data_IF_334865530498
#
_entry.id   IF_334865530498
#
_cell.length_a   1.000
_cell.length_b   1.000
_cell.length_c   1.000
_cell.angle_alpha   90.00
_cell.angle_beta   90.00
_cell.angle_gamma   90.00
#
_symmetry.space_group_name_H-M   'P 1'
#
loop_
_entity.id
_entity.type
_entity.pdbx_description
1 polymer ?
#
# COMPACT_ATOMS: atom_id res chain seq x y z
N UNK A 1 13.46 -8.52 5.01
CA UNK A 1 11.83 -9.57 4.94
C UNK A 1 11.81 -9.96 6.10
N UNK A 2 12.75 -11.17 6.35
CA UNK A 2 12.47 -12.24 6.57
C UNK A 2 12.27 -11.17 8.40
N UNK A 3 12.86 -10.19 9.19
CA UNK A 3 12.32 -9.53 9.89
C UNK A 3 11.47 -9.08 10.55
N UNK A 4 10.77 -7.94 9.11
CA UNK A 4 9.45 -7.59 8.92
C UNK A 4 8.25 -8.85 8.83
N UNK A 5 8.58 -9.74 8.61
CA UNK A 5 7.76 -11.15 8.60
C UNK A 5 7.12 -11.48 9.99
N UNK A 6 7.96 -11.83 10.59
CA UNK A 6 8.84 -12.27 12.00
C UNK A 6 7.65 -11.27 12.88
N UNK A 7 7.98 -10.10 12.74
CA UNK A 7 7.92 -8.83 13.94
C UNK A 7 6.11 -8.43 13.03
N UNK A 8 5.91 -8.01 11.75
CA UNK A 8 4.76 -7.43 11.99
C UNK A 8 3.68 -8.15 10.95
N UNK A 9 2.16 -7.84 11.50
CA UNK A 9 0.99 -8.86 10.40
C UNK A 9 0.58 -8.06 9.36
N UNK A 10 1.19 -6.66 9.09
CA UNK A 10 0.77 -6.22 7.63
C UNK A 10 2.05 -5.49 7.25
N UNK A 11 2.76 -5.59 6.02
CA UNK A 11 3.45 -4.76 5.28
C UNK A 11 2.72 -3.95 4.32
N UNK A 12 3.32 -2.33 4.14
CA UNK A 12 2.38 -1.48 3.26
C UNK A 12 3.24 -0.98 2.47
N UNK A 13 4.22 -1.83 2.41
CA UNK A 13 5.78 -1.35 0.98
C UNK A 13 5.98 -1.95 -0.26
N UNK A 14 5.02 -2.95 -0.90
CA UNK A 14 5.26 -3.95 -1.42
C UNK A 14 5.50 -2.81 -3.09
N UNK A 15 6.20 -3.22 -3.90
CA UNK A 15 6.29 -2.50 -4.77
C UNK A 15 7.29 -2.86 -6.06
N UNK A 16 7.20 -4.30 -5.75
CA UNK A 16 7.99 -5.25 -6.88
C UNK A 16 7.48 -6.57 -6.57
N UNK A 17 7.58 -7.51 -7.69
CA UNK A 17 7.10 -9.05 -7.99
C UNK A 17 8.50 -9.63 -7.14
N UNK A 18 9.61 -8.98 -6.91
CA UNK A 18 11.19 -9.60 -6.33
C UNK A 18 10.79 -9.76 -4.69
N UNK A 19 9.75 -8.42 -4.48
CA UNK A 19 9.65 -7.91 -2.59
C UNK A 19 8.27 -8.40 -2.80
N UNK A 20 7.46 -8.78 -3.46
CA UNK A 20 6.74 -10.07 -3.00
C UNK A 20 6.90 -11.10 -3.19
N UNK A 21 7.47 -11.52 -3.72
CA UNK A 21 7.80 -13.14 -3.65
C UNK A 21 8.60 -13.26 -2.14
N UNK A 22 9.78 -12.39 -1.90
CA UNK A 22 10.37 -12.64 -0.64
C UNK A 22 9.03 -12.74 0.22
N UNK A 23 8.48 -11.73 0.65
CA UNK A 23 7.11 -11.83 1.64
C UNK A 23 6.65 -13.31 1.91
N UNK A 24 6.39 -13.73 0.56
CA UNK A 24 5.40 -14.77 0.34
C UNK A 24 6.03 -16.19 0.71
N UNK A 25 7.67 -15.70 0.24
CA UNK A 25 8.46 -17.22 0.89
C UNK A 25 8.45 -16.99 2.30
N UNK A 26 8.95 -15.82 3.08
CA UNK A 26 9.11 -15.97 4.93
C UNK A 26 7.99 -16.28 5.54
N UNK A 27 6.66 -15.96 4.58
CA UNK A 27 5.39 -15.93 5.51
C UNK A 27 4.93 -17.92 5.42
N UNK A 28 5.32 -18.09 4.43
CA UNK A 28 5.09 -19.94 4.56
C UNK A 28 6.30 -20.67 5.15
N UNK A 29 7.98 -19.75 5.33
CA UNK A 29 8.50 -20.57 6.45
C UNK A 29 8.42 -20.23 7.47
N UNK A 30 7.60 -19.48 7.80
CA UNK A 30 7.14 -18.51 9.52
C UNK A 30 5.82 -19.17 9.66
N UNK A 31 5.00 -19.97 9.17
CA UNK A 31 3.48 -20.21 8.99
C UNK A 31 3.02 -19.24 9.57
N UNK A 32 2.82 -18.02 8.61
CA UNK A 32 2.32 -16.80 9.46
C UNK A 32 1.54 -16.17 7.93
N UNK A 33 0.47 -15.25 8.38
CA UNK A 33 0.09 -14.60 7.07
C UNK A 33 -0.20 -13.03 7.47
N UNK A 34 0.42 -12.48 6.37
CA UNK A 34 1.19 -11.11 6.26
C UNK A 34 -0.02 -10.44 5.33
N UNK A 35 -1.14 -9.55 5.65
CA UNK A 35 -1.38 -8.86 4.88
C UNK A 35 -0.46 -7.64 4.37
N UNK A 36 -1.09 -7.22 2.98
CA UNK A 36 -0.21 -6.32 2.18
C UNK A 36 -0.69 -5.32 1.38
N UNK A 37 0.01 -4.27 1.17
CA UNK A 37 -0.29 -3.10 0.60
C UNK A 37 0.77 -3.01 -0.35
N UNK A 38 0.15 -2.78 -1.52
CA UNK A 38 0.93 -2.50 -2.92
C UNK A 38 1.10 -1.01 -2.98
N UNK A 39 2.28 -0.48 -2.61
CA UNK A 39 3.02 0.88 -2.59
C UNK A 39 2.86 1.06 -4.21
N UNK A 40 2.28 2.36 -4.52
CA UNK A 40 1.79 3.12 -5.95
C UNK A 40 3.03 4.47 -6.00
N UNK A 41 3.33 4.42 -6.90
CA UNK A 41 4.07 6.00 -7.17
C UNK A 41 2.81 6.60 -7.86
N UNK A 42 2.53 7.44 -7.08
CA UNK A 42 0.94 8.44 -7.37
C UNK A 42 1.44 9.36 -8.35
N UNK A 43 2.34 9.99 -7.85
CA UNK A 43 2.87 11.30 -8.34
C UNK A 43 3.76 11.28 -9.39
N UNK A 44 3.94 9.83 -10.05
CA UNK A 44 4.97 9.80 -11.27
C UNK A 44 6.43 10.23 -10.73
N UNK A 45 6.97 9.78 -10.09
CA UNK A 45 8.40 10.42 -9.67
C UNK A 45 9.56 9.91 -9.38
N UNK A 46 10.49 9.95 -10.58
CA UNK A 46 11.03 9.25 -10.75
C UNK A 46 12.26 8.20 -9.50
N UNK A 47 12.54 9.05 -8.55
CA UNK A 47 13.32 8.68 -7.97
C UNK A 47 12.66 8.48 -6.40
N UNK A 48 11.11 7.99 -6.61
CA UNK A 48 9.95 7.63 -5.21
C UNK A 48 10.41 6.43 -5.25
N UNK A 49 9.87 5.52 -4.27
CA UNK A 49 9.55 4.35 -4.39
C UNK A 49 7.98 3.88 -4.88
N UNK A 50 7.81 2.29 -5.28
CA UNK A 50 6.12 2.51 -5.66
C UNK A 50 6.32 2.12 -7.25
N UNK A 51 5.29 1.10 -7.67
CA UNK A 51 5.51 0.56 -8.76
C UNK A 51 4.45 1.65 -9.66
N UNK A 52 4.97 1.69 -11.33
CA UNK A 52 4.04 2.84 -11.31
C UNK A 52 2.21 2.63 -11.51
N UNK A 53 1.91 3.37 -11.60
CA UNK A 53 0.10 2.96 -11.81
C UNK A 53 -0.11 2.29 -13.32
N UNK A 54 0.88 2.38 -14.18
CA UNK A 54 0.12 1.32 -15.19
C UNK A 54 0.67 -0.15 -15.12
N UNK A 55 1.41 -0.36 -13.82
CA UNK A 55 1.78 -1.71 -13.58
C UNK A 55 1.01 -1.96 -12.14
N UNK A 56 -0.02 -1.58 -11.68
CA UNK A 56 -0.20 -1.95 -10.44
C UNK A 56 -1.53 -3.17 -10.72
N UNK A 57 -2.11 -3.25 -11.78
CA UNK A 57 -2.79 -4.54 -11.83
C UNK A 57 -2.01 -5.96 -11.90
N UNK A 58 -0.69 -5.01 -13.00
CA UNK A 58 0.05 -6.71 -13.20
C UNK A 58 0.67 -7.03 -12.17
N UNK A 59 1.40 -6.20 -11.23
CA UNK A 59 1.75 -6.90 -10.00
C UNK A 59 0.94 -7.08 -8.68
N UNK A 60 -0.43 -6.36 -8.61
CA UNK A 60 -1.81 -7.09 -8.41
C UNK A 60 -2.21 -8.90 -8.35
N UNK A 61 -2.27 -8.92 -9.61
CA UNK A 61 -1.93 -10.45 -10.51
C UNK A 61 -1.30 -11.38 -9.72
N UNK A 62 -0.18 -10.40 -10.29
CA UNK A 62 1.31 -11.81 -9.55
C UNK A 62 1.18 -11.88 -7.91
N UNK A 63 0.96 -11.04 -6.94
CA UNK A 63 0.61 -11.37 -5.73
C UNK A 63 -0.52 -12.41 -5.26
N UNK A 64 -1.83 -12.32 -5.86
CA UNK A 64 -2.54 -13.22 -6.03
C UNK A 64 -2.14 -14.78 -6.53
N UNK A 65 -1.40 -14.53 -7.83
CA UNK A 65 -1.15 -15.68 -7.94
C UNK A 65 0.14 -16.40 -6.72
N UNK A 66 0.80 -15.79 -6.43
CA UNK A 66 1.82 -16.34 -5.17
C UNK A 66 1.16 -16.28 -3.77
N UNK A 67 -0.39 -16.17 -3.89
CA UNK A 67 -1.04 -16.16 -2.73
C UNK A 67 -0.73 -15.13 -1.58
N UNK A 68 -0.11 -14.02 -1.68
CA UNK A 68 0.09 -13.06 -1.10
C UNK A 68 -1.34 -12.29 -0.80
N UNK A 69 -1.58 -12.17 0.42
CA UNK A 69 -2.92 -11.36 0.72
C UNK A 69 -3.07 -10.20 0.60
N UNK A 70 -3.09 -9.11 -0.96
CA UNK A 70 -3.48 -7.72 -0.86
C UNK A 70 -4.61 -7.49 -0.09
N UNK A 71 -4.39 -6.69 0.38
CA UNK A 71 -5.87 -5.75 1.19
C UNK A 71 -6.07 -4.30 0.50
N UNK A 72 -5.02 -3.78 0.24
CA UNK A 72 -5.33 -2.36 -0.20
C UNK A 72 -3.59 -2.73 -1.13
N UNK A 73 -3.70 -0.71 -1.53
CA UNK A 73 -3.17 0.02 -1.84
C UNK A 73 -2.42 0.77 -1.19
N UNK A 74 -1.31 1.69 -1.54
CA UNK A 74 -0.71 2.65 -0.13
C UNK A 74 0.43 3.66 -1.03
N UNK A 75 0.21 5.28 -1.11
CA UNK A 75 1.05 6.22 -1.11
C UNK A 75 1.20 6.62 -1.05
N UNK A 76 2.67 7.65 -1.07
CA UNK A 76 3.22 8.54 -0.07
C UNK A 76 2.95 9.85 -1.31
N UNK A 77 2.21 10.82 -1.54
CA UNK A 77 1.95 11.34 -2.40
C UNK A 77 3.43 12.50 -2.64
N UNK A 78 3.23 13.20 -3.37
CA UNK A 78 4.54 14.41 -3.83
C UNK A 78 3.95 15.04 -3.22
N UNK A 79 4.75 16.06 -1.81
CA UNK A 79 4.54 17.17 -1.65
C UNK A 79 4.31 18.42 -2.09
N UNK A 80 2.47 18.56 -2.06
CA UNK A 80 1.82 19.49 -2.61
C UNK A 80 0.91 20.20 -1.65
N UNK A 81 0.44 21.56 -1.93
CA UNK A 81 -0.45 22.03 -1.38
C UNK A 81 -1.81 21.59 -1.44
N UNK A 82 -2.30 20.70 -2.23
CA UNK A 82 -3.23 19.95 -3.25
C UNK A 82 -3.33 18.76 -3.35
N UNK A 83 -3.08 17.55 -2.23
CA UNK A 83 -2.95 16.48 -2.46
C UNK A 83 -3.83 15.18 -2.75
N UNK A 84 -5.25 16.28 -2.25
CA UNK A 84 -6.95 15.41 -3.19
C UNK A 84 -6.66 14.70 -3.97
N UNK A 85 -6.03 15.33 -5.19
CA UNK A 85 -6.34 15.12 -6.50
C UNK A 85 -5.38 13.26 -6.59
N UNK A 86 -4.02 13.22 -6.07
CA UNK A 86 -3.23 11.78 -5.76
C UNK A 86 -4.69 10.98 -5.11
N UNK A 87 -5.20 11.30 -3.81
CA UNK A 87 -5.62 10.80 -3.21
C UNK A 87 -7.00 9.94 -3.73
N UNK A 88 -7.84 10.96 -4.19
CA UNK A 88 -8.96 10.58 -5.76
C UNK A 88 -8.36 9.35 -6.35
N UNK A 89 -7.19 9.56 -7.28
CA UNK A 89 -6.92 8.78 -8.30
C UNK A 89 -6.50 7.38 -7.29
N UNK A 90 -5.90 7.42 -6.43
CA UNK A 90 -5.49 6.45 -5.64
C UNK A 90 -6.95 5.07 -4.88
N UNK A 91 -8.01 5.86 -4.71
CA UNK A 91 -9.43 5.76 -4.29
C UNK A 91 -9.96 4.67 -5.78
N UNK A 92 -9.73 5.45 -6.49
CA UNK A 92 -10.48 5.24 -8.31
C UNK A 92 -9.65 3.72 -8.33
N UNK A 93 -8.39 3.67 -8.43
CA UNK A 93 -7.01 2.83 -8.67
C UNK A 93 -7.63 1.36 -7.70
N UNK A 94 -7.81 1.61 -6.62
CA UNK A 94 -8.16 0.52 -5.39
C UNK A 94 -9.64 0.12 -5.31
N UNK A 95 -10.21 0.86 -5.95
CA UNK A 95 -11.88 0.46 -6.16
C UNK A 95 -11.83 -0.32 -7.62
N UNK A 96 -11.28 0.01 -8.56
CA UNK A 96 -10.73 -0.80 -9.76
C UNK A 96 -10.24 -2.13 -10.01
N UNK A 97 -9.09 -2.42 -8.48
CA UNK A 97 -9.06 -4.11 -7.94
C UNK A 97 -9.93 -4.63 -7.05
N UNK A 98 -10.90 -4.09 -6.80
CA UNK A 98 -11.93 -4.54 -5.60
C UNK A 98 -11.39 -4.41 -4.53
N UNK A 99 -10.66 -3.77 -3.91
CA UNK A 99 -9.92 -3.56 -2.98
C UNK A 99 -10.64 -2.82 -1.69
N UNK A 100 -10.36 -2.95 -0.58
CA UNK A 100 -11.26 -2.29 0.68
C UNK A 100 -10.41 -0.96 1.52
N UNK A 101 -8.79 -1.48 1.55
CA UNK A 101 -8.09 -0.77 2.33
C UNK A 101 -7.47 -0.01 1.51
N UNK A 102 -7.05 1.16 2.44
CA UNK A 102 -6.49 2.32 1.63
C UNK A 102 -5.24 2.80 2.63
N UNK A 103 -4.07 3.15 2.53
CA UNK A 103 -2.81 3.61 3.44
C UNK A 103 -2.41 4.61 2.31
N UNK A 104 -2.81 5.83 3.05
CA UNK A 104 -2.77 6.87 2.91
C UNK A 104 -2.71 8.25 3.33
N UNK A 105 -2.26 9.27 3.39
CA UNK A 105 -2.13 10.55 4.30
C UNK A 105 -1.00 10.27 5.43
N UNK A 106 -0.67 11.55 6.12
CA UNK A 106 0.23 11.95 6.61
C UNK A 106 -0.22 13.32 7.90
N UNK A 107 0.74 13.35 8.64
CA UNK A 107 -0.01 14.24 9.93
C UNK A 107 -0.15 15.75 8.86
N UNK A 108 0.33 16.39 7.63
CA UNK A 108 0.21 17.54 7.01
C UNK A 108 -1.05 16.88 6.31
N UNK A 109 -1.49 16.11 5.78
CA UNK A 109 -2.70 15.68 4.67
C UNK A 109 -3.42 14.98 5.07
N UNK A 110 -3.92 13.94 6.15
CA UNK A 110 -4.56 12.76 6.68
C UNK A 110 -6.02 12.94 6.55
N UNK A 111 -6.33 14.81 6.78
CA UNK A 111 -8.07 15.16 6.28
C UNK A 111 -8.49 14.54 4.93
N UNK A 112 -8.01 14.98 3.94
CA UNK A 112 -7.73 14.94 2.41
C UNK A 112 -7.76 13.73 2.34
N UNK A 113 -6.91 12.29 2.85
CA UNK A 113 -6.58 11.39 2.40
C UNK A 113 -8.14 10.96 2.84
N UNK A 114 -8.49 11.41 4.51
CA UNK A 114 -9.96 10.69 5.12
C UNK A 114 -11.27 10.56 4.28
N UNK A 115 -11.18 12.08 3.77
CA UNK A 115 -11.98 12.23 2.67
C UNK A 115 -12.45 11.51 1.23
N UNK A 116 -11.23 11.09 1.05
CA UNK A 116 -10.73 10.17 0.09
C UNK A 116 -10.76 8.45 0.05
N UNK A 117 -11.88 8.14 1.24
CA UNK A 117 -11.81 6.72 1.85
C UNK A 117 -10.52 6.05 1.79
N UNK A 118 -8.84 6.89 2.50
CA UNK A 118 -8.06 6.26 3.28
C UNK A 118 -8.40 5.54 4.72
N UNK A 119 -8.24 3.98 4.58
CA UNK A 119 -8.36 3.23 6.19
C UNK A 119 -7.16 3.54 6.80
N UNK A 120 -6.34 3.67 6.44
CA UNK A 120 -4.52 3.66 7.53
C UNK A 120 -4.31 5.43 7.07
N UNK A 121 -3.77 5.89 8.08
CA UNK A 121 -3.25 7.20 8.19
C UNK A 121 -1.88 6.98 8.71
N UNK A 122 -0.60 7.91 8.35
CA UNK A 122 0.50 8.23 9.57
C UNK A 122 0.34 9.80 9.96
N UNK A 123 0.43 9.66 10.77
CA UNK A 123 0.71 10.47 11.77
C UNK A 123 1.87 10.30 12.65
N UNK A 124 2.77 11.46 12.85
CA UNK A 124 3.97 10.72 12.84
C UNK A 124 4.68 9.67 12.49
N UNK A 125 5.05 9.31 13.68
CA UNK A 125 5.40 7.39 13.37
C UNK A 125 4.78 6.51 13.57
N UNK A 126 3.29 6.89 13.82
CA UNK A 126 2.16 6.24 13.96
C UNK A 126 1.41 5.67 13.09
N UNK A 127 0.97 4.23 12.37
CA UNK A 127 0.16 4.41 11.83
C UNK A 127 -1.45 4.09 12.35
N UNK A 128 -2.46 4.42 11.53
CA UNK A 128 -3.92 4.80 12.51
C UNK A 128 -4.47 3.69 11.52
N UNK A 129 -5.07 2.48 11.50
CA UNK A 129 -6.19 1.85 10.94
C UNK A 129 -6.99 2.19 11.69
N UNK A 130 -8.00 2.01 10.46
CA UNK A 130 -10.03 2.46 10.41
C UNK A 130 -9.97 1.32 11.89
N UNK A 131 -10.83 2.23 12.51
CA UNK A 131 -11.57 0.99 13.88
C UNK A 131 -13.18 0.44 13.08
N UNK A 132 -13.39 -0.43 13.41
CA UNK A 132 -14.86 -0.96 13.52
C UNK A 132 -15.30 -1.31 14.41
#
# INVERSE_FOLDING_TARGET
VKLAVKLFDYIHSVDSEKLAKKISDEQQKQNKKIKVFIQVNIGDEEQKSGVNKSSVHELYSYCKAIKLNVIGLMCIPPLTKSPDIYFKEMNILNKNLNLNELSMGMSSDYLDAIKNSATYVRIGSIIFGQRS
#
